data_IF_830351191766
#
_entry.id   IF_830351191766
#
_cell.length_a   1.000
_cell.length_b   1.000
_cell.length_c   1.000
_cell.angle_alpha   90.00
_cell.angle_beta   90.00
_cell.angle_gamma   90.00
#
_symmetry.space_group_name_H-M   'P 1'
#
loop_
_entity.id
_entity.type
_entity.pdbx_description
1 polymer ?
#
# COMPACT_ATOMS: atom_id res chain seq x y z
N UNK A 1 -48.48 20.30 45.49
CA UNK A 1 -47.20 19.63 45.18
C UNK A 1 -47.45 18.87 43.66
N UNK A 2 -46.60 19.38 42.39
CA UNK A 2 -47.19 18.79 40.91
C UNK A 2 -46.16 17.89 40.93
N UNK A 3 -46.98 16.11 40.96
CA UNK A 3 -46.09 14.96 40.25
C UNK A 3 -46.03 15.36 39.05
N UNK A 4 -44.37 14.91 38.53
CA UNK A 4 -43.76 14.90 37.72
C UNK A 4 -43.98 13.56 37.39
N UNK A 5 -44.75 12.85 36.30
CA UNK A 5 -44.79 11.36 35.94
C UNK A 5 -43.76 11.57 35.00
N UNK A 6 -42.73 10.38 35.26
CA UNK A 6 -41.59 9.73 34.28
C UNK A 6 -41.99 9.48 33.30
N UNK A 7 -42.14 9.37 32.04
CA UNK A 7 -42.58 8.54 31.31
C UNK A 7 -41.22 7.65 30.76
N UNK A 8 -40.54 6.52 31.14
CA UNK A 8 -39.82 5.73 30.92
C UNK A 8 -39.69 5.03 29.14
N UNK A 9 -39.82 5.73 28.24
CA UNK A 9 -39.89 5.25 26.85
C UNK A 9 -38.85 4.03 26.89
N UNK A 10 -39.73 3.16 26.95
CA UNK A 10 -38.69 1.38 26.21
C UNK A 10 -39.11 1.24 25.08
N UNK A 11 -37.76 0.79 24.63
CA UNK A 11 -38.26 0.22 22.90
C UNK A 11 -39.16 -0.33 22.80
N UNK A 12 -39.53 -0.46 21.60
CA UNK A 12 -40.75 -1.08 21.31
C UNK A 12 -40.10 -3.07 22.01
N UNK A 13 -40.82 -3.92 21.57
CA UNK A 13 -40.47 -5.38 20.91
C UNK A 13 -40.10 -5.12 19.97
N UNK A 14 -40.47 -4.57 19.04
CA UNK A 14 -39.83 -4.76 17.65
C UNK A 14 -38.97 -4.16 16.71
N UNK A 15 -38.34 -3.09 18.03
CA UNK A 15 -37.46 -2.41 17.94
C UNK A 15 -36.21 -2.91 18.68
N UNK A 16 -36.44 -3.30 19.62
CA UNK A 16 -35.23 -4.32 20.50
C UNK A 16 -35.12 -5.45 19.06
N UNK A 17 -36.00 -6.08 18.90
CA UNK A 17 -35.68 -7.17 18.00
C UNK A 17 -35.05 -7.12 16.68
N UNK A 18 -34.91 -5.75 15.83
CA UNK A 18 -34.76 -5.41 14.55
C UNK A 18 -33.37 -5.05 15.18
N UNK A 19 -33.28 -4.60 16.18
CA UNK A 19 -31.65 -4.23 16.87
C UNK A 19 -30.84 -5.47 16.98
N UNK A 20 -31.47 -6.72 17.78
CA UNK A 20 -30.65 -7.79 17.73
C UNK A 20 -30.61 -8.59 16.52
N UNK A 21 -31.33 -8.42 15.69
CA UNK A 21 -31.17 -9.37 14.54
C UNK A 21 -30.00 -8.64 13.84
N UNK A 22 -29.88 -6.71 13.57
CA UNK A 22 -28.59 -6.80 13.00
C UNK A 22 -27.50 -6.47 13.35
N UNK A 23 -27.59 -7.00 14.85
CA UNK A 23 -26.30 -7.50 15.99
C UNK A 23 -25.93 -8.48 15.66
N UNK A 24 -26.66 -9.80 15.24
CA UNK A 24 -26.24 -10.92 14.67
C UNK A 24 -26.35 -10.80 13.43
N UNK A 25 -26.42 -10.05 12.40
CA UNK A 25 -25.64 -10.16 11.10
C UNK A 25 -24.51 -9.71 11.10
N UNK A 26 -24.18 -8.61 11.98
CA UNK A 26 -23.07 -8.15 11.76
C UNK A 26 -21.52 -9.52 12.49
N UNK A 27 -22.10 -10.02 13.27
CA UNK A 27 -21.33 -10.64 13.86
C UNK A 27 -21.22 -12.23 12.95
N UNK A 28 -22.39 -12.35 12.24
CA UNK A 28 -22.11 -13.44 11.53
C UNK A 28 -21.01 -13.32 10.21
N UNK A 29 -20.78 -11.68 9.85
CA UNK A 29 -20.37 -10.77 8.85
C UNK A 29 -18.78 -11.21 9.49
N UNK A 30 -18.69 -10.35 10.74
CA UNK A 30 -17.13 -10.61 11.21
C UNK A 30 -16.84 -12.14 11.07
N UNK A 31 -17.44 -12.96 11.54
CA UNK A 31 -17.10 -14.19 11.42
C UNK A 31 -16.63 -15.18 10.13
N UNK A 32 -17.12 -14.51 9.29
CA UNK A 32 -17.33 -14.83 7.90
C UNK A 32 -16.02 -14.31 7.47
N UNK A 33 -15.52 -13.03 7.52
CA UNK A 33 -14.54 -12.40 7.25
C UNK A 33 -12.94 -12.82 8.21
N UNK A 34 -13.79 -13.24 9.39
CA UNK A 34 -12.13 -14.16 10.24
C UNK A 34 -11.89 -15.51 9.82
N UNK A 35 -12.46 -16.02 9.04
CA UNK A 35 -12.32 -17.15 8.05
C UNK A 35 -11.79 -17.00 7.02
N UNK A 36 -11.65 -15.58 6.14
CA UNK A 36 -10.87 -15.15 5.09
C UNK A 36 -9.88 -16.32 5.05
N UNK A 37 -9.59 -16.30 4.06
CA UNK A 37 -7.90 -17.19 3.08
C UNK A 37 -7.01 -15.78 3.17
N UNK A 38 -5.56 -16.18 3.60
CA UNK A 38 -4.38 -15.88 3.53
C UNK A 38 -3.32 -16.43 2.64
N UNK A 39 -3.27 -15.88 1.53
CA UNK A 39 -1.94 -16.44 1.04
C UNK A 39 -0.92 -15.03 0.69
N UNK A 40 0.30 -15.85 1.14
CA UNK A 40 1.46 -15.23 1.61
C UNK A 40 2.64 -15.77 0.32
N UNK A 41 3.14 -15.04 -0.67
CA UNK A 41 4.28 -15.18 -1.35
C UNK A 41 5.52 -14.16 -0.90
N UNK A 42 6.29 -15.27 -0.77
CA UNK A 42 7.93 -14.54 -0.27
C UNK A 42 8.89 -15.36 -1.35
N UNK A 43 9.47 -14.36 -2.01
CA UNK A 43 10.62 -14.68 -2.94
C UNK A 43 11.94 -13.85 -2.12
N UNK A 44 12.84 -15.41 -1.69
CA UNK A 44 14.31 -14.87 -1.00
C UNK A 44 15.72 -14.88 -2.08
N UNK A 45 16.80 -14.29 -1.81
CA UNK A 45 17.28 -14.58 -1.97
C UNK A 45 18.37 -15.61 -1.99
N UNK A 46 17.88 -16.46 -0.78
CA UNK A 46 18.66 -17.97 -0.34
C UNK A 46 17.65 -18.33 0.82
N UNK A 47 17.75 -19.55 0.93
CA UNK A 47 16.86 -20.01 1.95
C UNK A 47 17.50 -20.71 2.42
N UNK A 48 17.65 -20.69 3.81
CA UNK A 48 18.52 -21.36 5.16
C UNK A 48 17.52 -22.78 5.02
N UNK A 49 17.92 -23.55 5.78
CA UNK A 49 17.41 -24.90 6.16
C UNK A 49 16.01 -24.70 7.03
N UNK A 50 16.41 -23.89 7.94
CA UNK A 50 15.47 -23.63 9.06
C UNK A 50 14.48 -22.98 8.76
N UNK A 51 14.09 -22.31 7.76
CA UNK A 51 13.28 -21.48 7.21
C UNK A 51 11.61 -21.88 7.55
N UNK A 52 11.47 -22.79 7.33
CA UNK A 52 10.09 -23.54 7.79
C UNK A 52 9.68 -23.55 9.09
N UNK A 53 10.82 -23.75 10.35
CA UNK A 53 10.52 -23.63 11.52
C UNK A 53 10.56 -22.15 11.96
N UNK A 54 11.66 -21.55 11.36
CA UNK A 54 11.58 -20.02 11.74
C UNK A 54 10.09 -19.27 11.51
N UNK A 55 9.48 -20.07 10.31
CA UNK A 55 8.28 -19.23 10.02
C UNK A 55 7.26 -19.90 10.80
N UNK A 56 7.36 -21.19 11.41
CA UNK A 56 5.72 -21.72 12.19
C UNK A 56 6.28 -21.04 13.99
N UNK A 57 7.69 -20.73 14.15
CA UNK A 57 7.76 -20.02 15.89
C UNK A 57 6.96 -19.05 15.49
N UNK A 58 6.79 -18.02 14.23
CA UNK A 58 5.81 -17.03 14.58
C UNK A 58 4.13 -17.00 14.39
N UNK A 59 3.73 -18.27 13.78
CA UNK A 59 2.42 -18.79 13.34
C UNK A 59 2.64 -20.15 12.99
N UNK A 60 1.93 -21.05 14.20
CA UNK A 60 1.82 -22.05 14.14
C UNK A 60 0.56 -22.61 13.40
N UNK A 61 -0.26 -22.17 13.12
CA UNK A 61 -1.27 -22.12 12.14
C UNK A 61 -1.49 -21.76 10.78
N UNK A 62 -0.15 -22.25 10.11
CA UNK A 62 -0.08 -21.70 8.79
C UNK A 62 0.46 -22.92 7.99
N UNK A 63 0.09 -23.42 7.11
CA UNK A 63 0.61 -24.23 6.02
C UNK A 63 1.66 -23.54 5.18
N UNK A 64 3.59 -24.05 4.70
CA UNK A 64 4.55 -23.62 4.47
C UNK A 64 4.80 -24.32 2.91
N UNK A 65 4.80 -23.69 2.03
CA UNK A 65 5.16 -24.44 0.82
C UNK A 65 6.74 -23.99 0.49
N UNK A 66 7.61 -24.38 0.41
CA UNK A 66 8.74 -24.01 0.17
C UNK A 66 9.33 -24.42 -1.55
N UNK A 67 9.48 -24.19 -2.41
CA UNK A 67 9.91 -23.88 -3.92
C UNK A 67 11.42 -23.38 -4.25
N UNK A 68 12.49 -23.80 -3.79
CA UNK A 68 13.71 -23.11 -3.60
C UNK A 68 13.83 -22.00 -3.03
N UNK A 69 13.65 -20.98 -4.09
CA UNK A 69 13.50 -19.36 -3.75
C UNK A 69 12.43 -19.12 -3.32
N UNK A 70 11.03 -19.71 -3.16
CA UNK A 70 9.97 -19.23 -3.26
C UNK A 70 9.43 -19.77 -1.98
N UNK A 71 8.53 -18.98 -1.45
CA UNK A 71 7.76 -19.47 -0.28
C UNK A 71 6.06 -19.18 -0.45
N UNK A 72 6.05 -19.92 -0.15
CA UNK A 72 3.75 -19.77 -0.34
C UNK A 72 3.63 -19.99 1.17
N UNK A 73 2.88 -19.25 1.44
CA UNK A 73 2.20 -19.48 3.70
C UNK A 73 0.98 -19.35 3.08
N UNK A 74 0.36 -20.44 3.66
CA UNK A 74 -1.49 -19.87 3.31
C UNK A 74 -1.73 -20.66 4.95
N UNK A 75 -3.06 -19.43 5.58
CA UNK A 75 -3.40 -19.67 7.15
C UNK A 75 -4.68 -18.62 6.55
N UNK A 76 -5.62 -18.54 7.98
CA UNK A 76 -6.61 -18.26 7.96
C UNK A 76 -6.43 -16.83 8.53
N UNK A 77 -7.71 -15.61 8.11
CA UNK A 77 -7.22 -13.87 7.86
C UNK A 77 -6.64 -13.83 9.51
N UNK A 78 -7.69 -14.49 10.83
CA UNK A 78 -7.33 -13.97 12.10
C UNK A 78 -6.22 -14.47 12.39
N UNK A 79 -5.79 -15.98 12.44
CA UNK A 79 -4.50 -16.24 12.64
C UNK A 79 -3.37 -14.92 12.10
N UNK A 80 -3.46 -14.62 10.53
CA UNK A 80 -2.18 -13.65 10.14
C UNK A 80 -2.72 -12.59 11.01
N UNK A 81 -3.60 -11.83 11.44
CA UNK A 81 -3.40 -10.83 12.11
C UNK A 81 -3.15 -10.99 13.95
N UNK A 82 -3.48 -11.98 14.18
CA UNK A 82 -2.90 -12.77 15.53
C UNK A 82 -1.03 -12.64 15.72
N UNK A 83 -0.96 -13.42 14.69
CA UNK A 83 0.83 -13.33 14.64
C UNK A 83 1.33 -12.30 13.70
N UNK A 84 0.89 -11.63 13.14
CA UNK A 84 1.73 -9.94 12.41
C UNK A 84 2.67 -11.06 11.61
N UNK A 85 2.37 -12.43 11.11
CA UNK A 85 3.40 -12.73 10.50
C UNK A 85 4.07 -12.27 8.94
N UNK A 86 3.43 -11.43 8.57
CA UNK A 86 3.80 -10.31 7.28
C UNK A 86 5.04 -9.53 7.71
N UNK A 87 4.90 -9.60 9.26
CA UNK A 87 5.51 -8.07 9.70
C UNK A 87 7.10 -8.86 10.56
N UNK A 88 6.37 -10.40 11.24
CA UNK A 88 7.51 -10.72 12.01
C UNK A 88 8.23 -11.73 11.04
N UNK A 89 8.05 -12.27 9.73
CA UNK A 89 8.12 -12.86 9.69
C UNK A 89 10.22 -12.02 8.72
N UNK A 90 9.51 -10.73 8.45
CA UNK A 90 10.43 -9.76 7.75
C UNK A 90 11.50 -9.38 8.60
N UNK A 91 11.22 -9.16 10.14
CA UNK A 91 12.46 -9.11 11.30
C UNK A 91 13.10 -9.70 11.19
N UNK A 92 12.68 -10.94 11.64
CA UNK A 92 13.14 -12.42 12.32
C UNK A 92 14.26 -12.37 10.99
N UNK A 93 13.52 -12.58 9.66
CA UNK A 93 15.18 -13.01 8.26
C UNK A 93 16.13 -12.10 8.28
N UNK A 94 15.58 -11.15 8.98
CA UNK A 94 17.10 -9.54 9.01
C UNK A 94 17.30 -9.42 7.14
N UNK A 95 16.90 -9.82 6.80
CA UNK A 95 16.77 -9.77 4.95
C UNK A 95 16.20 -8.55 3.84
N UNK A 96 16.87 -8.52 2.87
CA UNK A 96 15.81 -7.89 1.81
C UNK A 96 15.12 -9.08 0.86
N UNK A 97 13.44 -8.94 1.00
CA UNK A 97 13.41 -9.90 -0.16
C UNK A 97 11.52 -9.12 -0.55
N UNK A 98 11.37 -9.53 -1.50
CA UNK A 98 9.49 -9.37 -2.09
C UNK A 98 8.84 -9.74 -1.65
N UNK A 99 7.56 -9.63 -1.25
CA UNK A 99 6.72 -10.16 -0.34
C UNK A 99 6.03 -9.72 -0.50
N UNK A 100 4.42 -10.26 -1.04
CA UNK A 100 2.86 -10.10 -0.90
C UNK A 100 2.26 -11.07 -0.14
N UNK A 101 0.82 -10.35 0.24
CA UNK A 101 -0.06 -11.05 0.83
C UNK A 101 -1.13 -10.86 0.28
N UNK A 102 -2.39 -11.78 0.31
CA UNK A 102 -3.65 -12.02 -0.51
C UNK A 102 -4.37 -12.34 0.33
N UNK A 103 -6.02 -11.38 0.51
CA UNK A 103 -6.42 -12.20 1.31
C UNK A 103 -8.10 -12.66 0.14
N UNK A 104 -8.17 -13.33 0.67
CA UNK A 104 -9.73 -14.37 -0.62
C UNK A 104 -10.50 -14.61 0.19
N UNK A 105 -11.58 -15.47 -0.45
CA UNK A 105 -12.50 -16.12 0.03
C UNK A 105 -12.26 -17.66 -0.09
N UNK A 106 -11.66 -17.69 -0.95
CA UNK A 106 -11.13 -19.11 -1.29
C UNK A 106 -9.90 -19.06 -1.19
N UNK A 107 -8.91 -19.98 -1.85
CA UNK A 107 -7.27 -20.14 -1.83
C UNK A 107 -6.98 -19.54 -3.31
N UNK A 108 -7.65 -19.77 -4.65
CA UNK A 108 -7.31 -19.45 -6.07
C UNK A 108 -7.45 -17.36 -5.36
N UNK A 109 -8.44 -16.86 -4.98
CA UNK A 109 -8.79 -15.75 -4.63
C UNK A 109 -7.42 -15.37 -4.16
N UNK A 110 -7.01 -15.38 -3.39
CA UNK A 110 -5.63 -15.15 -2.05
C UNK A 110 -4.95 -15.38 -2.90
N UNK A 111 -4.44 -16.51 -3.38
CA UNK A 111 -3.06 -16.49 -3.98
C UNK A 111 -3.37 -15.50 -5.29
N UNK A 112 -4.32 -15.43 -6.41
CA UNK A 112 -4.46 -14.07 -7.34
C UNK A 112 -3.60 -12.79 -6.73
N UNK A 113 -4.40 -12.26 -5.59
CA UNK A 113 -3.99 -10.77 -4.63
C UNK A 113 -2.73 -11.22 -4.33
N UNK A 114 -2.37 -12.15 -3.59
CA UNK A 114 -1.20 -12.16 -3.40
C UNK A 114 0.41 -11.43 -3.99
N UNK A 115 -0.29 -12.51 -5.64
CA UNK A 115 0.71 -12.14 -6.67
C UNK A 115 0.69 -11.06 -7.03
N UNK A 116 -0.53 -10.64 -7.09
CA UNK A 116 -0.59 -8.94 -7.00
C UNK A 116 -0.02 -8.53 -6.13
N UNK A 117 -0.30 -8.10 -5.02
CA UNK A 117 0.47 -7.74 -3.91
C UNK A 117 2.18 -8.07 -4.13
N UNK A 118 2.53 -8.85 -4.28
CA UNK A 118 3.81 -8.94 -4.58
C UNK A 118 4.52 -8.27 -5.83
N UNK A 119 3.85 -8.45 -7.15
CA UNK A 119 4.61 -7.85 -8.75
C UNK A 119 4.34 -6.30 -7.70
N UNK A 120 3.53 -5.03 -7.24
CA UNK A 120 4.04 -4.46 -6.58
C UNK A 120 4.69 -4.05 -5.56
N UNK A 121 5.21 -4.88 -4.85
CA UNK A 121 6.20 -5.06 -4.22
C UNK A 121 7.49 -4.91 -5.32
N UNK A 122 7.58 -5.62 -5.75
CA UNK A 122 8.74 -5.80 -6.95
C UNK A 122 8.88 -4.15 -7.97
N UNK A 123 7.55 -3.90 -8.29
CA UNK A 123 7.83 -2.95 -9.08
C UNK A 123 8.40 -1.42 -8.76
N UNK A 124 7.73 -1.34 -7.00
CA UNK A 124 8.65 -0.35 -6.36
C UNK A 124 9.41 -0.52 -5.43
N UNK A 125 10.28 -1.52 -6.13
CA UNK A 125 11.48 -2.07 -5.67
C UNK A 125 11.26 -1.30 -3.84
N UNK A 126 10.68 -1.50 -2.85
CA UNK A 126 10.35 -1.32 -1.45
C UNK A 126 10.45 -2.93 -0.99
N UNK A 127 10.93 -3.08 0.11
CA UNK A 127 11.02 -4.06 0.85
C UNK A 127 9.36 -4.06 1.77
N UNK A 128 8.48 -4.02 1.13
CA UNK A 128 7.26 -3.56 1.25
C UNK A 128 6.35 -4.72 1.38
N UNK A 129 5.67 -4.68 2.31
CA UNK A 129 4.28 -6.17 2.62
C UNK A 129 3.14 -5.66 2.11
N UNK A 130 2.98 -5.97 0.96
CA UNK A 130 1.51 -5.57 0.79
C UNK A 130 0.31 -6.59 0.90
N UNK A 131 -0.75 -6.28 1.11
CA UNK A 131 -1.98 -6.58 1.22
C UNK A 131 -3.29 -6.23 0.89
N UNK A 132 -3.45 -6.78 -0.80
CA UNK A 132 -4.71 -7.24 -1.33
C UNK A 132 -5.82 -7.79 -0.80
N UNK A 133 -6.76 -7.21 -0.75
CA UNK A 133 -8.12 -7.53 -0.49
C UNK A 133 -9.09 -7.09 -1.99
N UNK A 134 -10.33 -7.65 -2.28
CA UNK A 134 -10.81 -7.29 -3.14
C UNK A 134 -11.38 -6.00 -3.42
N UNK A 135 -11.56 -5.09 -2.00
CA UNK A 135 -11.63 -3.86 -2.38
C UNK A 135 -10.35 -2.68 -2.12
N UNK A 136 -9.74 -3.07 -1.45
CA UNK A 136 -8.41 -2.24 -1.22
C UNK A 136 -7.12 -2.60 -0.91
N UNK A 137 -6.14 -1.85 -0.85
CA UNK A 137 -4.70 -2.38 -0.78
C UNK A 137 -4.00 -1.88 0.39
N UNK A 138 -3.38 -2.30 1.25
CA UNK A 138 -2.82 -1.84 2.31
C UNK A 138 -1.60 -2.27 2.83
N UNK A 139 -0.88 -1.09 2.80
CA UNK A 139 0.88 -1.58 3.36
C UNK A 139 1.13 -1.88 4.61
N UNK A 140 1.39 -2.98 4.78
CA UNK A 140 1.63 -3.81 5.98
C UNK A 140 2.76 -3.69 7.02
N UNK A 141 3.59 -3.34 6.00
CA UNK A 141 5.31 -2.88 6.72
C UNK A 141 5.13 -1.98 7.74
N UNK A 142 6.12 -2.22 8.49
CA UNK A 142 6.52 -1.00 9.61
C UNK A 142 7.55 0.21 8.36
N UNK A 143 7.04 0.18 7.76
CA UNK A 143 7.90 1.97 6.79
C UNK A 143 7.97 2.60 7.35
N UNK A 144 9.29 3.33 7.82
CA UNK A 144 9.40 4.59 7.89
C UNK A 144 8.82 5.60 7.26
N UNK A 145 8.24 6.42 7.54
CA UNK A 145 7.26 7.56 7.45
C UNK A 145 7.64 8.36 5.75
N UNK A 146 8.93 8.10 5.89
CA UNK A 146 9.35 8.88 4.24
C UNK A 146 9.65 8.18 3.11
N UNK A 147 9.43 6.47 3.91
CA UNK A 147 9.20 5.64 2.34
C UNK A 147 7.83 5.38 1.94
N UNK A 148 7.04 5.22 3.20
CA UNK A 148 5.70 5.52 2.80
C UNK A 148 4.87 6.36 1.82
N UNK A 149 5.79 7.41 1.86
CA UNK A 149 5.26 9.04 1.60
C UNK A 149 5.90 8.69 -0.03
N UNK A 150 7.00 8.13 -0.22
CA UNK A 150 7.33 8.10 -1.24
C UNK A 150 6.66 6.96 -2.34
N UNK A 151 6.00 5.69 -1.76
CA UNK A 151 5.36 4.95 -2.13
C UNK A 151 3.91 5.66 -2.39
N UNK A 152 3.45 6.57 -2.01
CA UNK A 152 2.02 7.42 -2.25
C UNK A 152 2.49 7.94 -3.56
N UNK A 153 3.48 8.33 -3.26
CA UNK A 153 3.90 9.71 -4.74
C UNK A 153 4.09 8.91 -5.48
N UNK A 154 4.94 7.40 -5.86
CA UNK A 154 4.85 7.02 -6.91
C UNK A 154 3.61 6.01 -7.87
N UNK A 155 2.70 5.94 -6.68
CA UNK A 155 1.33 5.34 -7.08
C UNK A 155 0.80 6.69 -7.72
N UNK A 156 0.54 7.52 -7.23
CA UNK A 156 0.20 9.18 -8.02
C UNK A 156 0.77 9.03 -9.28
N UNK A 157 2.15 9.17 -9.54
CA UNK A 157 2.55 9.30 -11.02
C UNK A 157 2.09 8.31 -11.68
N UNK A 158 1.93 6.94 -11.28
CA UNK A 158 2.29 5.46 -12.00
C UNK A 158 0.52 5.74 -12.52
N UNK A 159 -0.46 6.72 -11.78
CA UNK A 159 -1.64 6.53 -12.41
C UNK A 159 -1.57 7.88 -13.82
N UNK A 160 -0.28 8.73 -13.79
CA UNK A 160 0.25 9.57 -14.53
C UNK A 160 1.12 9.04 -15.82
N UNK A 161 1.04 7.43 -15.98
CA UNK A 161 1.86 6.87 -16.75
C UNK A 161 3.11 7.74 -16.71
N UNK A 162 3.86 7.86 -15.43
CA UNK A 162 4.92 7.95 -15.36
C UNK A 162 6.15 6.77 -14.67
N UNK A 163 7.14 6.65 -15.18
CA UNK A 163 7.81 5.43 -15.34
C UNK A 163 8.45 5.46 -13.30
N UNK A 164 8.74 4.38 -13.53
CA UNK A 164 9.39 3.90 -11.92
C UNK A 164 10.78 4.92 -12.09
N UNK A 165 11.88 4.76 -12.67
CA UNK A 165 13.07 5.49 -12.62
C UNK A 165 12.96 6.63 -12.74
N UNK A 166 11.64 7.74 -13.36
CA UNK A 166 11.47 8.72 -13.20
C UNK A 166 10.85 9.69 -12.62
N UNK A 167 9.82 8.59 -11.43
CA UNK A 167 9.51 8.70 -10.01
C UNK A 167 10.14 8.97 -9.04
N UNK A 168 11.56 7.95 -8.89
CA UNK A 168 12.35 7.91 -8.18
C UNK A 168 13.30 9.45 -8.41
N UNK A 169 13.35 9.80 -9.39
CA UNK A 169 14.33 11.50 -9.85
C UNK A 169 13.44 12.37 -9.02
N UNK A 170 12.20 11.95 -9.52
CA UNK A 170 11.18 12.95 -9.16
C UNK A 170 11.43 14.03 -7.71
N UNK A 171 11.70 12.49 -6.63
CA UNK A 171 11.07 12.45 -5.66
C UNK A 171 12.39 12.87 -5.00
N UNK A 172 13.60 12.72 -5.31
CA UNK A 172 14.54 13.29 -5.34
C UNK A 172 14.51 14.83 -4.99
N UNK A 173 14.59 15.22 -6.39
CA UNK A 173 14.34 16.68 -6.84
C UNK A 173 13.52 17.54 -6.26
N UNK A 174 12.28 16.65 -5.37
CA UNK A 174 11.32 17.42 -4.63
C UNK A 174 12.11 17.46 -3.33
N UNK A 175 12.38 16.49 -3.04
CA UNK A 175 13.21 16.52 -1.83
C UNK A 175 14.50 17.66 -1.61
N UNK A 176 15.00 17.94 -2.42
CA UNK A 176 16.13 19.33 -2.59
C UNK A 176 15.37 20.11 -2.60
N UNK A 177 14.16 20.57 -2.86
CA UNK A 177 12.99 21.18 -2.65
C UNK A 177 13.73 23.01 -4.47
N UNK A 178 14.37 21.93 -4.90
CA UNK A 178 14.88 23.15 -6.10
C UNK A 178 13.95 23.42 -6.83
N UNK A 179 13.66 24.30 -7.49
CA UNK A 179 12.78 24.94 -8.69
C UNK A 179 13.27 24.38 -9.76
N UNK A 180 12.87 23.97 -10.93
CA UNK A 180 13.12 22.98 -11.99
C UNK A 180 12.60 24.05 -13.41
N UNK A 181 13.95 24.23 -13.96
CA UNK A 181 12.63 24.78 -15.24
C UNK A 181 12.38 23.50 -16.45
N UNK A 182 12.19 23.22 -17.47
CA UNK A 182 12.46 22.42 -18.20
C UNK A 182 13.50 22.33 -18.79
N UNK A 183 14.41 22.73 -19.37
CA UNK A 183 15.65 22.44 -19.47
C UNK A 183 16.20 21.35 -18.44
N UNK A 184 16.52 22.24 -17.10
CA UNK A 184 17.28 21.39 -15.94
C UNK A 184 16.40 19.98 -16.13
N UNK A 185 15.40 20.41 -16.37
CA UNK A 185 14.45 18.35 -15.83
C UNK A 185 14.93 17.72 -17.07
N UNK A 186 14.42 18.03 -18.63
CA UNK A 186 15.27 17.47 -19.46
C UNK A 186 16.36 16.64 -19.10
N UNK A 187 17.63 17.83 -18.85
CA UNK A 187 18.84 16.99 -18.53
C UNK A 187 19.24 15.94 -16.97
N UNK A 188 18.14 16.20 -15.91
CA UNK A 188 18.31 15.65 -15.55
C UNK A 188 17.47 14.09 -14.89
N UNK A 189 16.72 13.83 -16.00
CA UNK A 189 15.68 13.35 -16.59
C UNK A 189 16.53 12.21 -17.90
N UNK A 190 17.16 12.65 -18.45
CA UNK A 190 17.72 12.34 -19.39
C UNK A 190 16.36 12.33 -20.55
N UNK A 191 15.80 13.42 -21.20
CA UNK A 191 14.64 13.02 -22.26
C UNK A 191 14.76 14.35 -23.01
N UNK A 192 14.15 14.50 -23.75
CA UNK A 192 13.83 15.76 -24.58
C UNK A 192 13.41 16.69 -23.46
N UNK A 193 13.52 18.25 -23.94
CA UNK A 193 12.77 19.53 -23.34
C UNK A 193 11.33 18.99 -23.46
N UNK A 194 11.17 18.31 -24.88
CA UNK A 194 9.12 18.74 -25.43
C UNK A 194 8.47 17.48 -24.09
N UNK A 195 9.49 16.54 -24.23
CA UNK A 195 8.93 15.52 -22.83
C UNK A 195 8.59 15.64 -21.65
N UNK A 196 9.62 16.83 -21.37
CA UNK A 196 9.97 17.34 -19.70
C UNK A 196 8.69 18.46 -19.39
N UNK A 197 8.23 19.26 -20.86
CA UNK A 197 7.56 20.54 -20.87
C UNK A 197 6.12 19.75 -20.47
N UNK A 198 5.34 18.57 -21.16
CA UNK A 198 5.01 18.09 -20.84
C UNK A 198 4.34 17.23 -19.74
N UNK A 199 5.44 16.53 -19.11
CA UNK A 199 5.44 15.82 -17.53
C UNK A 199 4.65 17.25 -16.75
N UNK A 200 5.80 18.70 -16.87
CA UNK A 200 5.80 19.32 -16.11
C UNK A 200 4.47 20.09 -15.90
N UNK A 201 4.08 20.03 -16.98
CA UNK A 201 2.47 20.42 -17.42
C UNK A 201 1.58 19.37 -16.72
N UNK A 202 1.42 18.24 -16.91
CA UNK A 202 0.71 17.03 -16.47
C UNK A 202 0.47 16.93 -14.86
N UNK A 203 1.88 17.21 -14.40
CA UNK A 203 2.25 17.45 -12.96
C UNK A 203 1.03 17.97 -12.36
N UNK A 204 1.69 20.03 -13.33
CA UNK A 204 1.04 20.85 -12.99
C UNK A 204 -0.80 20.73 -12.79
N UNK A 205 -1.13 20.36 -13.93
CA UNK A 205 -2.81 20.01 -14.07
C UNK A 205 -3.48 19.26 -13.17
N UNK A 206 -2.85 17.86 -12.35
CA UNK A 206 -2.95 17.07 -11.23
C UNK A 206 -2.17 17.80 -9.53
N UNK A 207 -2.65 18.81 -9.82
CA UNK A 207 -2.01 19.66 -8.39
C UNK A 207 -0.77 19.17 -8.33
N UNK A 208 0.37 18.44 -8.53
CA UNK A 208 1.38 18.07 -7.87
C UNK A 208 2.84 19.03 -8.30
N UNK A 209 2.98 19.91 -8.81
CA UNK A 209 3.42 20.74 -9.37
C UNK A 209 2.49 22.47 -9.32
N UNK A 210 3.77 23.66 -8.82
CA UNK A 210 2.88 25.01 -9.07
C UNK A 210 4.08 25.39 -9.92
N UNK A 211 3.85 26.66 -10.59
CA UNK A 211 5.03 26.99 -11.89
C UNK A 211 4.96 28.86 -11.00
N UNK A 212 5.51 29.45 -11.24
CA UNK A 212 5.59 30.69 -11.68
C UNK A 212 6.90 31.34 -12.90
N UNK A 213 5.94 32.13 -13.38
CA UNK A 213 6.77 32.98 -14.60
C UNK A 213 8.19 33.59 -14.04
N UNK A 214 9.17 34.03 -14.62
CA UNK A 214 10.53 34.43 -14.17
C UNK A 214 10.87 35.44 -15.43
N UNK A 215 10.99 36.43 -15.27
CA UNK A 215 11.24 38.32 -16.23
C UNK A 215 12.71 37.63 -16.26
N UNK A 216 12.95 37.40 -17.46
CA UNK A 216 14.32 37.08 -18.12
C UNK A 216 14.86 38.85 -18.93
N UNK A 217 16.21 39.27 -18.50
CA UNK A 217 16.65 40.36 -19.32
C UNK A 217 16.93 40.13 -21.01
N UNK A 218 16.61 39.29 -21.70
CA UNK A 218 16.24 38.69 -22.93
C UNK A 218 15.51 37.64 -23.28
N UNK A 219 14.46 37.46 -24.21
CA UNK A 219 13.68 36.68 -24.77
C UNK A 219 12.22 36.60 -23.94
N UNK A 220 11.87 35.36 -23.90
CA UNK A 220 9.99 35.13 -23.50
C UNK A 220 9.98 34.54 -21.93
N UNK A 221 9.46 35.00 -20.98
CA UNK A 221 9.55 34.64 -19.76
C UNK A 221 9.66 33.31 -19.17
N UNK A 222 10.47 32.87 -18.74
CA UNK A 222 11.06 31.49 -17.93
C UNK A 222 9.96 30.77 -16.85
N UNK A 223 9.31 29.83 -17.74
CA UNK A 223 8.37 29.22 -16.73
C UNK A 223 9.33 28.39 -15.45
N UNK A 224 9.21 28.67 -14.15
CA UNK A 224 10.02 27.60 -13.21
C UNK A 224 8.88 26.70 -12.35
N UNK A 225 8.99 25.91 -12.34
CA UNK A 225 8.30 24.78 -11.57
C UNK A 225 9.17 24.07 -9.98
N UNK A 226 7.76 23.98 -9.16
CA UNK A 226 8.20 23.72 -7.98
C UNK A 226 7.65 22.30 -7.57
N UNK A 227 8.03 21.21 -7.19
CA UNK A 227 7.00 19.76 -6.71
C UNK A 227 6.25 20.04 -5.44
N UNK A 228 5.13 19.14 -5.20
CA UNK A 228 3.97 19.50 -4.27
C UNK A 228 3.85 17.78 -3.90
N UNK A 229 3.99 17.53 -3.75
CA UNK A 229 4.64 16.03 -3.57
C UNK A 229 3.44 15.37 -2.67
#
# INVERSE_FOLDING_TARGET
>A
MKKFTFDFLFPSEENIKNTVLEVIKDIKILKSEKKQIIFGKLLLNEVSADIEEEIHSISKNCIVKILDKNIEILMIYEDFINSNIALNVKKKLKMNFFSGWGKGNNINEARYNAEKAYKKSKETNFEVVYLVSTNSEIILSEIDDEKKKNIEIIEKLKELNITKQNSEKLIELFRSKEKVSCANLATYLDISERTANRLLLKLEENNLAISNLIKISRGRPKKLYQLLF
#
